data_IF_820359257624
#
_entry.id   IF_820359257624
#
_cell.length_a   1.000
_cell.length_b   1.000
_cell.length_c   1.000
_cell.angle_alpha   90.00
_cell.angle_beta   90.00
_cell.angle_gamma   90.00
#
_symmetry.space_group_name_H-M   'P 1'
#
loop_
_entity.id
_entity.type
_entity.pdbx_description
1 polymer ?
#
# COMPACT_ATOMS: atom_id res chain seq x y z
N UNK A 1 13.87 -1.29 0.68
CA UNK A 1 15.02 -2.21 0.19
C UNK A 1 15.06 -3.04 1.77
N UNK A 2 16.02 -4.09 1.36
CA UNK A 2 16.03 -4.97 2.81
C UNK A 2 17.15 -4.41 3.84
N UNK A 3 17.78 -4.82 4.96
CA UNK A 3 18.34 -4.13 5.90
C UNK A 3 20.00 -3.92 5.24
N UNK A 4 20.10 -5.09 4.18
CA UNK A 4 21.43 -4.85 3.66
C UNK A 4 21.63 -4.34 2.20
N UNK A 5 20.20 -3.88 2.57
CA UNK A 5 20.02 -2.65 0.79
C UNK A 5 20.19 -3.91 -0.71
N UNK A 6 20.52 -4.88 -0.78
CA UNK A 6 20.17 -5.60 -2.12
C UNK A 6 18.98 -5.93 -2.79
N UNK A 7 17.80 -6.26 -1.58
CA UNK A 7 16.43 -6.80 -2.24
C UNK A 7 15.76 -5.54 -2.19
N UNK A 8 14.43 -4.89 -3.12
CA UNK A 8 13.57 -4.19 -3.08
C UNK A 8 12.31 -5.40 -2.42
N UNK A 9 11.70 -4.29 -1.29
CA UNK A 9 11.22 -4.87 -0.52
C UNK A 9 9.64 -4.31 -0.88
N UNK A 10 10.02 -2.73 -1.16
CA UNK A 10 8.60 -1.83 -1.59
C UNK A 10 8.88 -0.86 -2.62
N UNK A 11 7.92 -0.94 -3.67
CA UNK A 11 8.01 -0.10 -4.62
C UNK A 11 7.03 1.48 -4.86
N UNK A 12 7.08 2.46 -5.03
CA UNK A 12 6.35 3.30 -5.40
C UNK A 12 6.63 3.58 -6.67
N UNK A 13 5.47 4.69 -7.19
CA UNK A 13 4.93 4.78 -8.51
C UNK A 13 4.70 6.18 -8.24
N UNK A 14 5.54 7.73 -8.73
CA UNK A 14 5.00 8.77 -7.79
C UNK A 14 4.05 9.23 -8.90
N UNK A 15 4.11 9.56 -10.47
CA UNK A 15 2.91 9.73 -11.25
C UNK A 15 1.21 8.90 -11.07
N UNK A 16 1.36 8.17 -10.19
CA UNK A 16 0.12 7.28 -9.92
C UNK A 16 -0.56 7.77 -8.93
N UNK A 17 -1.66 8.05 -8.62
CA UNK A 17 -2.27 8.70 -7.38
C UNK A 17 -2.10 8.05 -5.92
N UNK A 18 -1.67 6.46 -5.82
CA UNK A 18 -2.00 6.02 -5.30
C UNK A 18 -1.24 4.58 -5.88
N UNK A 19 0.48 4.04 -5.60
CA UNK A 19 0.67 2.88 -6.15
C UNK A 19 1.64 2.68 -5.25
N UNK A 20 1.51 1.42 -4.53
CA UNK A 20 2.51 0.56 -3.75
C UNK A 20 2.64 -0.94 -3.82
N UNK A 21 3.50 -1.29 -4.31
CA UNK A 21 3.49 -2.64 -4.66
C UNK A 21 4.71 -3.44 -3.23
N UNK A 22 4.48 -4.52 -2.99
CA UNK A 22 5.28 -4.99 -1.72
C UNK A 22 5.41 -6.39 -1.89
N UNK A 23 6.71 -6.79 -1.54
CA UNK A 23 7.16 -8.29 -1.76
C UNK A 23 6.45 -9.17 -0.36
N UNK A 24 6.00 -8.83 0.93
CA UNK A 24 5.50 -9.46 1.68
C UNK A 24 3.92 -8.92 1.72
N UNK A 25 3.41 -10.27 2.53
CA UNK A 25 1.94 -10.37 3.00
C UNK A 25 1.57 -9.30 3.58
N UNK A 26 0.95 -8.39 3.66
CA UNK A 26 0.26 -7.50 4.42
C UNK A 26 -1.25 -7.93 5.47
N UNK A 27 -1.52 -8.52 4.63
CA UNK A 27 -3.03 -8.94 4.47
C UNK A 27 -2.97 -9.84 5.79
N UNK A 28 -1.98 -10.86 6.20
CA UNK A 28 -1.91 -11.64 7.03
C UNK A 28 -1.56 -10.66 8.24
N UNK A 29 -1.26 -9.72 8.62
CA UNK A 29 -0.75 -8.79 9.61
C UNK A 29 -2.52 -7.67 9.68
N UNK A 30 -2.97 -7.51 9.05
CA UNK A 30 -4.36 -7.02 9.11
C UNK A 30 -5.14 -7.60 10.17
N UNK A 31 -6.68 -6.31 10.79
CA UNK A 31 -7.45 -6.90 11.26
C UNK A 31 -8.28 -6.19 11.62
N UNK A 32 -9.82 -6.95 11.51
CA UNK A 32 -10.53 -5.98 11.71
C UNK A 32 -10.56 -4.30 12.29
N UNK A 33 -10.11 -4.51 13.09
CA UNK A 33 -10.17 -3.23 14.09
C UNK A 33 -8.73 -2.79 14.47
N UNK A 34 -7.75 -3.20 13.46
CA UNK A 34 -6.72 -2.92 13.29
C UNK A 34 -6.15 -2.52 11.50
N UNK A 35 -6.71 -2.24 10.91
CA UNK A 35 -6.19 -2.82 9.26
C UNK A 35 -5.03 -2.03 8.91
N UNK A 36 -4.16 -2.84 8.44
CA UNK A 36 -2.83 -2.89 7.90
C UNK A 36 -2.92 -1.26 7.12
N UNK A 37 -1.98 -0.23 7.67
CA UNK A 37 -2.05 0.70 6.56
C UNK A 37 -2.12 1.03 5.38
N UNK A 38 -1.41 -0.01 4.41
CA UNK A 38 -1.50 -0.22 3.08
C UNK A 38 -2.65 -0.20 2.58
N UNK A 39 -4.09 -1.33 3.19
CA UNK A 39 -5.43 -1.35 2.75
C UNK A 39 -6.53 -0.22 3.21
N UNK A 40 -5.75 0.40 4.27
CA UNK A 40 -6.58 1.89 4.98
C UNK A 40 -6.32 2.76 3.19
N UNK A 41 -5.30 2.92 3.75
CA UNK A 41 -4.48 4.37 2.55
C UNK A 41 -5.39 3.75 0.91
N UNK A 42 -5.05 2.57 0.46
CA UNK A 42 -5.33 1.95 -0.78
C UNK A 42 -6.98 2.83 -0.77
N UNK A 43 -7.77 2.20 0.21
CA UNK A 43 -9.19 2.25 0.03
C UNK A 43 -9.66 3.44 0.41
N UNK A 44 -8.85 4.53 1.05
CA UNK A 44 -9.31 6.19 1.15
C UNK A 44 -8.61 6.73 -0.32
N UNK A 45 -7.86 6.39 -0.87
CA UNK A 45 -7.11 6.68 -2.59
C UNK A 45 -8.50 6.23 -3.32
N UNK A 46 -8.88 5.21 -3.38
CA UNK A 46 -10.09 4.80 -4.54
C UNK A 46 -11.17 5.17 -3.92
N UNK A 47 -11.42 6.10 -2.71
CA UNK A 47 -12.96 6.79 -2.27
C UNK A 47 -12.67 8.27 -2.67
N UNK A 48 -11.41 8.81 -2.64
CA UNK A 48 -11.23 10.16 -3.44
C UNK A 48 -11.19 10.05 -4.88
N UNK A 49 -10.47 8.83 -5.98
CA UNK A 49 -10.46 8.78 -7.10
C UNK A 49 -12.08 8.47 -7.33
N UNK A 50 -12.80 7.84 -6.80
CA UNK A 50 -14.03 7.12 -7.04
C UNK A 50 -15.24 8.82 -6.58
N UNK A 51 -14.58 9.40 -6.29
CA UNK A 51 -15.57 11.11 -5.92
C UNK A 51 -15.21 11.65 -7.24
N UNK A 52 -14.20 11.57 -7.73
CA UNK A 52 -13.91 12.49 -9.25
C UNK A 52 -14.75 12.18 -10.58
N UNK A 53 -15.51 11.25 -10.36
CA UNK A 53 -16.37 10.91 -11.74
C UNK A 53 -18.06 11.27 -11.12
#
# INVERSE_FOLDING_TARGET
LSPDGLLPETIEYPDHPWFIGVQYHPELKSRPFEPHPLFASFVQAAMVQSRLV
#
